data_IF_937942986328
#
_entry.id   IF_937942986328
#
_cell.length_a   1.000
_cell.length_b   1.000
_cell.length_c   1.000
_cell.angle_alpha   90.00
_cell.angle_beta   90.00
_cell.angle_gamma   90.00
#
_symmetry.space_group_name_H-M   'P 1'
#
loop_
_entity.id
_entity.type
_entity.pdbx_description
1 polymer ?
#
# COMPACT_ATOMS: atom_id res chain seq x y z
N UNK A 1 -76.18 -10.06 37.64
CA UNK A 1 -77.04 -10.11 36.03
C UNK A 1 -76.21 -9.33 35.17
N UNK A 2 -75.33 -9.95 34.49
CA UNK A 2 -75.46 -11.27 33.13
C UNK A 2 -73.89 -11.41 32.73
N UNK A 3 -73.42 -12.71 33.08
CA UNK A 3 -72.09 -13.13 32.67
C UNK A 3 -73.00 -13.25 30.83
N UNK A 4 -71.78 -12.98 29.91
CA UNK A 4 -71.81 -13.76 28.90
C UNK A 4 -70.36 -14.33 28.51
N UNK A 5 -69.97 -15.21 28.26
CA UNK A 5 -68.75 -16.09 27.79
C UNK A 5 -68.93 -16.82 26.63
N UNK A 6 -68.14 -16.28 25.66
CA UNK A 6 -67.71 -17.09 24.66
C UNK A 6 -66.33 -17.25 23.91
N UNK A 7 -65.80 -18.16 23.97
CA UNK A 7 -64.61 -18.63 23.10
C UNK A 7 -64.45 -19.08 21.96
N UNK A 8 -63.80 -19.62 20.79
CA UNK A 8 -62.57 -18.86 20.19
C UNK A 8 -62.69 -19.06 18.66
N UNK A 9 -62.50 -18.06 18.00
CA UNK A 9 -62.10 -18.61 16.49
C UNK A 9 -60.88 -18.37 15.97
N UNK A 10 -60.16 -20.03 15.98
CA UNK A 10 -58.16 -19.68 15.15
C UNK A 10 -58.45 -19.25 13.67
N UNK A 11 -57.65 -18.41 13.43
CA UNK A 11 -56.91 -18.66 12.31
C UNK A 11 -55.87 -17.99 12.08
N UNK A 12 -54.82 -18.38 11.55
CA UNK A 12 -53.49 -17.78 10.78
C UNK A 12 -52.46 -17.34 11.51
N UNK A 13 -51.85 -18.67 11.80
CA UNK A 13 -50.02 -18.46 11.68
C UNK A 13 -49.96 -17.36 10.37
N UNK A 14 -48.74 -16.59 10.90
CA UNK A 14 -47.21 -16.23 10.50
C UNK A 14 -46.71 -15.57 11.00
N UNK A 15 -45.64 -16.19 11.64
CA UNK A 15 -44.55 -16.05 12.23
C UNK A 15 -44.24 -14.72 11.35
N UNK A 16 -43.44 -13.60 11.54
CA UNK A 16 -42.60 -12.70 11.20
C UNK A 16 -41.24 -13.46 11.47
N UNK A 17 -40.57 -13.80 9.97
CA UNK A 17 -39.38 -14.06 9.67
C UNK A 17 -38.15 -13.18 10.33
N UNK A 18 -37.61 -12.96 11.04
CA UNK A 18 -36.45 -11.48 11.45
C UNK A 18 -35.43 -12.20 10.26
N UNK A 19 -35.58 -11.60 9.28
CA UNK A 19 -34.33 -11.50 8.16
C UNK A 19 -32.97 -11.11 8.34
N UNK A 20 -31.77 -11.37 9.14
CA UNK A 20 -30.80 -11.54 8.95
C UNK A 20 -30.34 -11.67 7.59
N UNK A 21 -30.47 -10.39 7.32
CA UNK A 21 -29.37 -10.71 6.09
C UNK A 21 -27.75 -10.46 6.33
N UNK A 22 -27.31 -11.48 6.87
CA UNK A 22 -26.30 -12.04 6.87
C UNK A 22 -25.87 -13.40 6.41
N UNK A 23 -26.27 -12.98 5.06
CA UNK A 23 -25.83 -14.21 4.13
C UNK A 23 -25.38 -14.06 2.49
N UNK A 24 -25.53 -12.96 1.88
CA UNK A 24 -24.88 -12.60 0.68
C UNK A 24 -23.77 -11.65 0.75
N UNK A 25 -22.91 -11.53 1.73
CA UNK A 25 -21.61 -10.95 1.49
C UNK A 25 -20.43 -11.98 1.39
N UNK A 26 -20.35 -13.48 1.39
CA UNK A 26 -19.44 -14.61 1.57
C UNK A 26 -19.80 -14.96 -0.04
N UNK A 27 -20.55 -14.90 -0.82
CA UNK A 27 -20.56 -15.80 -2.06
C UNK A 27 -19.99 -14.63 -3.38
N UNK A 28 -19.30 -13.33 -2.89
CA UNK A 28 -18.33 -12.86 -4.12
C UNK A 28 -17.18 -13.04 -3.50
N UNK A 29 -16.34 -13.92 -3.49
CA UNK A 29 -15.16 -14.59 -3.47
C UNK A 29 -14.53 -15.11 -4.39
N UNK A 30 -15.83 -15.81 -5.44
CA UNK A 30 -15.11 -17.06 -5.77
C UNK A 30 -15.41 -17.03 -7.44
N UNK A 31 -15.73 -16.03 -7.72
CA UNK A 31 -15.62 -15.51 -9.27
C UNK A 31 -14.03 -14.39 -9.75
N UNK A 32 -13.16 -15.43 -10.41
CA UNK A 32 -12.15 -14.56 -10.36
C UNK A 32 -10.89 -15.73 -10.34
N UNK A 33 -10.76 -16.97 -9.81
CA UNK A 33 -9.70 -17.94 -10.66
C UNK A 33 -9.54 -18.28 -11.72
N UNK A 34 -9.54 -17.41 -12.66
CA UNK A 34 -9.13 -17.32 -13.70
C UNK A 34 -7.57 -17.16 -13.97
N UNK A 35 -6.46 -18.35 -13.47
CA UNK A 35 -5.00 -18.11 -13.29
C UNK A 35 -4.55 -17.58 -14.54
N UNK A 36 -3.82 -16.68 -14.56
CA UNK A 36 -3.12 -16.25 -15.89
C UNK A 36 -2.40 -17.39 -15.68
N UNK A 37 -2.37 -18.22 -17.04
CA UNK A 37 -1.61 -19.21 -17.51
C UNK A 37 -0.34 -18.29 -17.31
N UNK A 38 0.94 -19.20 -17.18
CA UNK A 38 1.83 -18.08 -17.37
C UNK A 38 2.41 -18.78 -17.91
N UNK A 39 2.47 -17.88 -19.18
CA UNK A 39 3.35 -18.51 -20.84
C UNK A 39 4.66 -18.18 -20.31
N UNK A 40 5.22 -19.68 -19.79
CA UNK A 40 7.03 -19.09 -19.83
C UNK A 40 7.29 -20.20 -21.55
N UNK A 41 8.32 -18.46 -21.86
CA UNK A 41 9.21 -18.47 -23.09
C UNK A 41 10.29 -19.25 -23.41
N UNK A 42 10.51 -20.59 -23.39
CA UNK A 42 11.58 -20.92 -23.21
C UNK A 42 12.43 -21.05 -24.88
N UNK A 43 13.67 -20.90 -24.74
CA UNK A 43 14.73 -20.56 -25.92
C UNK A 43 16.02 -21.09 -25.74
N UNK A 44 16.60 -21.74 -26.73
CA UNK A 44 17.65 -22.39 -26.31
C UNK A 44 18.78 -21.74 -28.22
N UNK A 45 19.77 -21.41 -27.50
CA UNK A 45 20.90 -21.27 -28.73
C UNK A 45 21.03 -23.00 -29.53
N UNK A 46 21.16 -22.61 -31.01
CA UNK A 46 21.56 -23.86 -32.05
C UNK A 46 22.73 -24.71 -30.81
N UNK A 47 23.91 -23.82 -30.55
CA UNK A 47 24.41 -24.37 -30.07
C UNK A 47 24.34 -24.93 -28.47
N UNK A 48 23.23 -24.42 -27.82
CA UNK A 48 23.41 -25.35 -26.61
C UNK A 48 24.15 -24.36 -25.42
N UNK A 49 24.63 -23.43 -26.15
CA UNK A 49 24.87 -22.64 -25.08
C UNK A 49 24.72 -21.21 -24.16
N UNK A 50 23.20 -20.89 -25.08
CA UNK A 50 22.56 -20.05 -24.23
C UNK A 50 21.45 -21.01 -23.99
N UNK A 51 20.62 -20.99 -22.52
CA UNK A 51 19.48 -21.18 -22.82
C UNK A 51 18.49 -20.17 -21.64
N UNK A 52 17.23 -19.38 -22.03
CA UNK A 52 16.42 -18.84 -21.49
C UNK A 52 15.20 -18.83 -21.56
N UNK A 53 14.47 -18.35 -20.36
CA UNK A 53 12.61 -18.18 -20.45
C UNK A 53 12.57 -16.81 -19.86
N UNK A 54 11.63 -16.65 -20.32
CA UNK A 54 10.42 -15.36 -20.69
C UNK A 54 9.05 -15.65 -19.62
N UNK A 55 9.05 -15.62 -18.90
CA UNK A 55 8.15 -15.38 -18.06
C UNK A 55 7.19 -14.02 -18.01
N UNK A 56 5.90 -14.10 -18.64
CA UNK A 56 5.23 -13.08 -18.01
C UNK A 56 3.96 -13.62 -17.19
N UNK A 57 3.11 -12.28 -16.53
CA UNK A 57 2.30 -12.53 -15.71
C UNK A 57 1.14 -11.18 -15.98
N UNK A 58 -0.12 -11.42 -16.36
CA UNK A 58 -0.80 -10.65 -16.53
C UNK A 58 -1.84 -10.43 -15.17
N UNK A 59 -1.99 -9.37 -14.23
CA UNK A 59 -3.43 -9.37 -13.39
C UNK A 59 -3.64 -8.14 -13.64
N UNK A 60 -5.62 -8.73 -13.04
CA UNK A 60 -6.64 -6.89 -13.12
C UNK A 60 -7.02 -7.47 -12.38
N UNK A 61 -7.49 -6.29 -10.79
CA UNK A 61 -8.38 -6.26 -9.94
C UNK A 61 -8.64 -5.23 -9.60
N UNK A 62 -9.85 -5.09 -8.54
CA UNK A 62 -10.74 -4.04 -7.92
C UNK A 62 -10.88 -4.14 -6.48
N UNK A 63 -10.90 -2.60 -5.79
CA UNK A 63 -10.78 -2.84 -4.29
C UNK A 63 -11.88 -1.99 -4.39
N UNK A 64 -13.16 -1.88 -3.51
CA UNK A 64 -14.04 -1.06 -3.26
C UNK A 64 -13.61 -0.81 -1.50
N UNK A 65 -14.55 0.03 -1.28
CA UNK A 65 -14.90 0.90 0.00
C UNK A 65 -16.03 0.58 0.55
N UNK A 66 -16.55 -0.06 1.30
CA UNK A 66 -17.70 -1.12 1.52
C UNK A 66 -18.35 0.00 2.76
N UNK A 67 -17.85 0.53 3.74
CA UNK A 67 -18.33 1.10 4.90
C UNK A 67 -17.92 2.71 4.47
N UNK A 68 -18.79 3.38 5.33
CA UNK A 68 -18.83 4.83 5.48
C UNK A 68 -17.39 5.08 6.11
N UNK A 69 -16.84 6.28 5.85
CA UNK A 69 -16.58 7.03 6.91
C UNK A 69 -16.31 6.85 8.27
N UNK A 70 -15.42 7.11 9.27
CA UNK A 70 -15.69 7.06 10.85
C UNK A 70 -15.36 8.54 10.83
N UNK A 71 -16.46 9.32 11.92
CA UNK A 71 -15.98 10.48 12.38
C UNK A 71 -14.85 10.56 13.36
N UNK A 72 -14.13 9.49 13.89
CA UNK A 72 -13.35 9.69 14.91
C UNK A 72 -11.92 8.90 14.30
N UNK A 73 -12.00 9.00 12.88
CA UNK A 73 -10.92 8.74 11.61
C UNK A 73 -10.59 10.27 11.21
N UNK A 74 -11.26 11.14 11.47
CA UNK A 74 -11.48 12.54 10.64
C UNK A 74 -11.04 13.75 11.53
N UNK A 75 -9.91 14.56 11.10
CA UNK A 75 -9.84 15.87 12.31
C UNK A 75 -11.15 16.60 12.45
N UNK A 76 -10.86 16.78 13.32
CA UNK A 76 -11.77 17.85 14.12
C UNK A 76 -12.53 19.23 13.41
N UNK A 77 -11.67 19.71 12.47
CA UNK A 77 -11.77 20.85 11.74
C UNK A 77 -12.57 20.30 10.63
N UNK A 78 -11.75 19.27 9.77
CA UNK A 78 -12.97 18.36 8.65
C UNK A 78 -14.13 18.02 8.63
N UNK A 79 -14.36 17.73 9.85
CA UNK A 79 -15.80 17.82 10.73
C UNK A 79 -16.13 18.77 10.71
N UNK A 80 -16.42 19.97 10.99
CA UNK A 80 -16.72 20.67 11.43
C UNK A 80 -15.37 22.17 11.01
N UNK A 81 -15.46 22.85 10.08
CA UNK A 81 -14.39 23.64 9.66
C UNK A 81 -14.68 24.95 10.88
N UNK A 82 -15.73 25.26 11.85
CA UNK A 82 -15.85 26.55 12.28
C UNK A 82 -15.09 26.14 13.89
N UNK A 83 -14.75 24.77 14.32
CA UNK A 83 -14.81 24.04 15.69
C UNK A 83 -13.61 25.28 16.07
N UNK A 84 -12.24 25.80 15.79
CA UNK A 84 -11.48 26.49 16.35
C UNK A 84 -12.28 27.74 16.65
N UNK A 85 -13.30 28.34 16.66
CA UNK A 85 -14.17 29.17 16.93
C UNK A 85 -15.13 28.78 18.26
N UNK A 86 -15.65 27.65 18.45
CA UNK A 86 -16.49 27.08 19.32
C UNK A 86 -15.41 27.30 20.97
N UNK A 87 -16.04 27.87 22.27
CA UNK A 87 -15.47 27.72 23.09
C UNK A 87 -14.89 26.03 23.46
N UNK A 88 -13.89 26.48 24.66
CA UNK A 88 -13.09 25.05 24.17
C UNK A 88 -13.56 23.85 25.27
N UNK A 89 -14.63 23.79 25.79
CA UNK A 89 -15.00 22.61 26.26
C UNK A 89 -15.84 21.64 25.23
N UNK A 90 -16.54 22.92 23.97
CA UNK A 90 -17.32 22.17 23.43
C UNK A 90 -16.10 21.70 21.90
N UNK A 91 -14.95 22.16 21.66
CA UNK A 91 -13.83 21.96 20.83
C UNK A 91 -13.72 20.08 22.05
N UNK A 92 -13.30 20.70 22.87
CA UNK A 92 -12.86 19.10 23.60
C UNK A 92 -14.05 18.03 22.99
N UNK A 93 -15.69 18.18 23.39
CA UNK A 93 -16.42 17.68 23.36
C UNK A 93 -16.74 17.24 21.53
N UNK A 94 -16.44 17.94 21.04
CA UNK A 94 -16.60 17.67 19.57
C UNK A 94 -16.34 16.44 18.88
N UNK A 95 -17.02 15.66 17.85
CA UNK A 95 -16.36 14.24 17.45
C UNK A 95 -15.00 14.91 16.84
N UNK A 96 -14.15 13.56 16.10
CA UNK A 96 -13.65 13.96 15.27
C UNK A 96 -11.62 13.52 15.98
N UNK A 97 -10.68 13.73 15.10
CA UNK A 97 -9.32 13.45 16.05
C UNK A 97 -9.19 14.78 16.22
N UNK A 98 -7.88 14.99 16.74
CA UNK A 98 -6.74 16.39 17.49
C UNK A 98 -6.00 16.00 16.39
N UNK A 99 -6.00 16.16 15.08
CA UNK A 99 -4.81 16.64 14.04
C UNK A 99 -6.07 15.91 12.72
N UNK A 100 -5.00 16.69 11.88
CA UNK A 100 -5.84 16.17 10.63
C UNK A 100 -5.02 15.63 9.49
N UNK A 101 -3.43 15.03 10.21
CA UNK A 101 -2.32 15.03 9.29
C UNK A 101 -2.51 13.38 8.94
N UNK A 102 -3.57 12.85 9.25
CA UNK A 102 -3.69 11.02 8.98
C UNK A 102 -5.04 11.13 8.44
N UNK A 103 -5.76 11.94 8.01
CA UNK A 103 -7.24 11.57 7.42
C UNK A 103 -7.40 11.72 5.61
N UNK A 104 -6.18 12.30 4.97
CA UNK A 104 -6.32 12.46 3.45
C UNK A 104 -6.88 11.11 3.03
N UNK A 105 -6.49 9.86 3.54
CA UNK A 105 -6.69 9.05 2.88
C UNK A 105 -8.03 8.24 3.51
N UNK A 106 -8.91 8.57 4.16
CA UNK A 106 -10.26 8.37 4.47
C UNK A 106 -11.13 9.73 3.64
N UNK A 107 -10.93 11.10 3.55
CA UNK A 107 -11.49 11.79 2.86
C UNK A 107 -11.44 11.68 1.17
N UNK A 108 -10.39 10.76 0.78
CA UNK A 108 -10.48 10.69 -0.66
C UNK A 108 -11.25 9.91 -1.07
N UNK A 109 -11.43 9.19 -0.37
CA UNK A 109 -12.58 7.88 -1.12
C UNK A 109 -13.25 7.56 -0.44
N UNK A 110 -14.40 7.78 -1.02
CA UNK A 110 -15.99 7.52 -0.29
C UNK A 110 -16.63 6.28 -0.40
N UNK A 111 -17.59 6.35 0.06
CA UNK A 111 -18.45 4.57 0.57
C UNK A 111 -19.05 4.70 -0.71
N UNK A 112 -18.46 2.63 -0.89
CA UNK A 112 -19.11 2.96 -2.68
C UNK A 112 -17.81 2.82 -4.04
N UNK A 113 -17.05 3.65 -3.48
CA UNK A 113 -16.15 4.05 -4.64
C UNK A 113 -14.87 2.39 -4.59
N UNK A 114 -14.43 2.73 -5.78
CA UNK A 114 -12.93 2.23 -6.21
C UNK A 114 -11.92 2.94 -5.40
N UNK A 115 -11.22 2.70 -4.37
CA UNK A 115 -10.04 2.77 -4.22
C UNK A 115 -8.32 2.17 -4.83
N UNK A 116 -8.90 0.67 -5.46
CA UNK A 116 -7.64 0.20 -6.56
C UNK A 116 -8.85 -0.56 -7.83
N UNK A 117 -7.98 -0.21 -8.99
CA UNK A 117 -8.38 -0.91 -10.20
C UNK A 117 -7.44 -0.79 -10.97
N UNK A 118 -6.78 -1.89 -11.24
CA UNK A 118 -5.58 -1.75 -11.87
C UNK A 118 -5.11 -3.37 -12.00
N UNK A 119 -4.49 -2.74 -13.38
CA UNK A 119 -4.01 -3.46 -14.52
C UNK A 119 -2.88 -3.44 -14.51
N UNK A 120 -1.96 -4.88 -14.18
CA UNK A 120 -0.48 -5.41 -14.38
C UNK A 120 0.11 -6.05 -14.85
N UNK A 121 1.49 -6.15 -15.65
CA UNK A 121 2.28 -6.61 -16.12
C UNK A 121 3.53 -6.75 -15.60
N UNK A 122 4.12 -7.60 -15.20
CA UNK A 122 5.21 -8.20 -14.54
C UNK A 122 5.70 -9.23 -15.43
N UNK A 123 7.27 -9.22 -16.19
CA UNK A 123 7.97 -9.87 -16.80
C UNK A 123 9.20 -9.99 -16.26
N UNK A 124 9.70 -11.46 -16.12
CA UNK A 124 10.95 -11.98 -15.85
C UNK A 124 11.85 -12.80 -17.32
N UNK A 125 12.70 -12.27 -17.04
CA UNK A 125 14.18 -13.03 -18.15
C UNK A 125 14.78 -13.81 -17.19
N UNK A 126 15.66 -14.98 -17.80
CA UNK A 126 16.24 -15.75 -17.20
C UNK A 126 17.47 -15.75 -18.14
N UNK A 127 18.69 -15.50 -18.32
CA UNK A 127 19.26 -16.16 -19.40
C UNK A 127 21.03 -16.74 -18.60
N UNK A 128 20.96 -18.12 -19.26
CA UNK A 128 21.77 -18.81 -18.86
C UNK A 128 22.51 -18.79 -19.93
N UNK A 129 24.01 -18.71 -19.96
CA UNK A 129 25.70 -19.10 -20.61
C UNK A 129 25.96 -20.27 -20.00
N UNK A 130 25.74 -21.35 -20.67
CA UNK A 130 26.25 -22.83 -20.18
C UNK A 130 25.45 -23.29 -18.99
N UNK A 131 26.27 -23.53 -17.87
CA UNK A 131 25.55 -23.88 -16.91
C UNK A 131 26.07 -23.07 -15.46
N UNK A 132 26.84 -22.50 -15.69
CA UNK A 132 27.77 -21.22 -14.94
C UNK A 132 27.19 -19.80 -14.34
N UNK A 133 26.76 -19.24 -15.52
CA UNK A 133 26.99 -17.76 -15.48
C UNK A 133 25.10 -17.23 -16.31
N UNK A 134 25.18 -16.67 -15.97
CA UNK A 134 23.55 -15.96 -16.31
C UNK A 134 23.26 -14.16 -16.11
N UNK A 135 22.00 -14.36 -16.70
CA UNK A 135 21.92 -12.31 -16.17
C UNK A 135 19.96 -13.18 -15.79
N UNK A 136 19.63 -12.18 -15.01
CA UNK A 136 18.09 -12.10 -14.53
C UNK A 136 17.69 -10.91 -14.67
N UNK A 137 16.36 -10.96 -15.50
CA UNK A 137 15.92 -9.35 -15.39
C UNK A 137 14.17 -9.74 -14.96
N UNK A 138 14.34 -8.52 -13.82
CA UNK A 138 12.07 -8.97 -13.49
C UNK A 138 12.08 -7.30 -13.70
N UNK A 139 11.12 -6.71 -14.60
CA UNK A 139 10.19 -5.88 -14.61
C UNK A 139 8.78 -5.49 -14.71
N UNK A 140 8.44 -4.68 -14.13
CA UNK A 140 6.63 -4.64 -13.28
C UNK A 140 6.06 -3.29 -13.89
N UNK A 141 5.13 -3.39 -14.74
CA UNK A 141 4.81 -1.80 -14.86
C UNK A 141 2.87 -2.46 -14.49
N UNK A 142 2.38 -1.62 -13.75
CA UNK A 142 1.07 -1.24 -13.21
C UNK A 142 0.04 0.11 -13.92
N UNK A 143 -0.78 0.07 -14.03
CA UNK A 143 -1.75 1.30 -14.22
C UNK A 143 -2.92 1.00 -13.39
N UNK A 144 -3.41 2.01 -12.57
CA UNK A 144 -4.74 2.23 -11.82
C UNK A 144 -5.21 3.19 -12.07
N UNK A 145 -6.76 3.04 -12.75
CA UNK A 145 -7.98 4.01 -13.41
C UNK A 145 -8.40 4.27 -11.82
N UNK A 146 -8.55 3.86 -10.79
CA UNK A 146 -8.94 4.71 -9.44
C UNK A 146 -7.88 5.56 -9.03
N UNK A 147 -6.52 5.21 -9.05
CA UNK A 147 -5.64 6.66 -8.10
C UNK A 147 -5.18 7.39 -9.58
N UNK A 148 -4.89 7.39 -10.90
CA UNK A 148 -4.41 8.13 -12.13
C UNK A 148 -5.30 9.20 -12.10
N UNK A 149 -4.90 10.53 -12.57
CA UNK A 149 -5.35 11.63 -12.29
C UNK A 149 -6.59 12.20 -11.38
N UNK A 150 -6.09 11.53 -9.97
CA UNK A 150 -6.93 11.90 -8.94
C UNK A 150 -6.39 13.23 -8.18
N UNK A 151 -7.59 14.16 -8.65
CA UNK A 151 -6.84 15.55 -8.41
C UNK A 151 -6.41 15.63 -6.59
N UNK A 152 -7.08 14.89 -6.22
CA UNK A 152 -6.60 14.95 -4.36
C UNK A 152 -5.11 13.94 -4.16
N UNK A 153 -4.14 13.27 -5.08
CA UNK A 153 -3.10 13.18 -4.57
C UNK A 153 -2.42 14.37 -5.24
N UNK A 154 -1.01 14.38 -4.95
CA UNK A 154 0.33 14.94 -5.72
C UNK A 154 0.60 14.03 -6.57
N UNK A 155 1.30 14.95 -7.25
CA UNK A 155 1.61 14.09 -8.64
C UNK A 155 2.88 13.19 -8.19
N UNK A 156 3.21 13.08 -6.91
CA UNK A 156 4.07 12.35 -6.52
C UNK A 156 4.12 11.33 -6.16
N UNK A 157 2.71 11.70 -5.04
CA UNK A 157 1.75 10.28 -4.43
C UNK A 157 0.91 9.58 -5.83
N UNK A 158 0.70 10.18 -6.83
CA UNK A 158 0.10 9.83 -8.25
C UNK A 158 1.17 8.82 -9.22
N UNK A 159 2.34 9.15 -9.04
CA UNK A 159 3.27 8.37 -9.92
C UNK A 159 3.32 7.02 -8.87
N UNK A 160 3.29 7.42 -7.83
CA UNK A 160 4.05 5.58 -7.28
C UNK A 160 2.22 4.77 -7.50
N UNK A 161 1.20 5.04 -7.30
CA UNK A 161 -0.28 4.94 -6.87
C UNK A 161 -0.89 4.46 -8.54
N UNK A 162 -0.83 5.59 -9.30
CA UNK A 162 -1.48 5.62 -10.24
C UNK A 162 -0.91 4.85 -11.38
N UNK A 163 0.16 5.21 -11.90
CA UNK A 163 0.46 4.47 -13.08
C UNK A 163 2.47 4.16 -12.83
N UNK A 164 3.48 3.46 -12.89
CA UNK A 164 4.42 2.84 -12.39
C UNK A 164 4.75 1.67 -13.48
N UNK A 165 6.19 1.84 -14.00
CA UNK A 165 6.98 1.26 -14.81
C UNK A 165 8.42 0.91 -13.53
N UNK A 166 8.48 -0.18 -12.98
CA UNK A 166 9.80 -0.40 -11.96
C UNK A 166 10.69 -1.55 -12.80
N UNK A 167 11.74 -1.21 -12.52
CA UNK A 167 12.90 -2.75 -12.72
C UNK A 167 12.93 -3.01 -11.27
N UNK A 168 12.20 -4.34 -10.97
CA UNK A 168 12.65 -4.84 -9.96
C UNK A 168 14.24 -5.16 -9.57
N UNK A 169 14.35 -6.49 -10.54
CA UNK A 169 15.90 -7.16 -10.47
C UNK A 169 16.14 -7.01 -11.61
N UNK A 170 17.67 -6.89 -11.41
CA UNK A 170 18.50 -6.90 -12.78
C UNK A 170 20.06 -6.76 -12.03
N UNK A 171 20.48 -8.53 -12.49
CA UNK A 171 21.89 -8.74 -11.82
C UNK A 171 23.09 -9.92 -13.01
N UNK A 172 23.88 -9.95 -13.08
CA UNK A 172 24.48 -11.06 -13.46
C UNK A 172 24.63 -12.17 -12.39
N UNK A 173 25.22 -13.46 -12.34
CA UNK A 173 25.74 -14.08 -11.70
C UNK A 173 26.55 -15.38 -11.89
N UNK A 174 27.18 -16.00 -11.67
CA UNK A 174 28.72 -16.78 -11.94
C UNK A 174 28.10 -17.84 -10.50
N UNK A 175 28.08 -19.24 -10.68
CA UNK A 175 28.26 -20.02 -10.18
C UNK A 175 30.11 -20.81 -10.53
N UNK A 176 30.29 -21.23 -9.66
CA UNK A 176 31.75 -22.01 -9.34
C UNK A 176 31.87 -23.21 -8.60
N UNK A 177 33.04 -24.11 -8.92
CA UNK A 177 33.40 -25.08 -8.02
C UNK A 177 34.88 -24.93 -8.18
N UNK A 178 34.88 -24.74 -6.82
CA UNK A 178 35.95 -25.09 -6.02
C UNK A 178 36.90 -26.09 -4.78
N UNK A 179 37.40 -27.05 -5.84
CA UNK A 179 37.79 -28.19 -4.50
C UNK A 179 36.34 -29.65 -4.44
N UNK A 180 35.49 -29.23 -5.44
CA UNK A 180 33.69 -29.91 -5.11
C UNK A 180 32.96 -29.14 -3.96
N UNK A 181 33.42 -27.90 -3.91
CA UNK A 181 32.62 -26.48 -3.30
C UNK A 181 32.11 -25.98 -3.93
N UNK A 182 30.82 -25.54 -4.18
CA UNK A 182 29.71 -24.60 -4.85
C UNK A 182 29.67 -23.66 -4.08
N UNK A 183 29.98 -22.11 -5.14
CA UNK A 183 30.05 -21.13 -4.56
C UNK A 183 29.12 -20.43 -5.34
N UNK A 184 28.13 -19.32 -5.56
CA UNK A 184 27.39 -18.36 -6.48
C UNK A 184 27.63 -17.04 -5.76
N UNK A 185 28.21 -15.86 -6.93
CA UNK A 185 28.87 -14.58 -6.58
C UNK A 185 27.42 -13.99 -7.59
N UNK A 186 27.00 -12.72 -7.32
CA UNK A 186 25.86 -11.78 -7.88
C UNK A 186 26.42 -10.61 -7.75
N UNK A 187 25.82 -9.67 -8.90
CA UNK A 187 26.20 -8.21 -8.88
C UNK A 187 25.07 -7.49 -9.89
N UNK A 188 24.89 -6.51 -9.07
CA UNK A 188 23.54 -5.69 -10.07
C UNK A 188 22.25 -5.68 -8.87
N UNK A 189 21.02 -5.20 -9.15
CA UNK A 189 19.71 -5.14 -8.42
C UNK A 189 19.47 -6.63 -8.50
N UNK A 190 19.14 -6.17 -6.95
CA UNK A 190 18.73 -7.51 -6.52
C UNK A 190 17.97 -7.69 -4.92
N UNK A 191 17.26 -8.46 -5.02
CA UNK A 191 16.46 -8.97 -3.79
C UNK A 191 17.25 -10.21 -2.77
N UNK A 192 17.72 -10.10 -1.44
CA UNK A 192 18.22 -11.28 -0.91
C UNK A 192 17.54 -11.50 0.86
N UNK A 193 17.37 -12.31 0.93
CA UNK A 193 16.32 -12.81 1.74
C UNK A 193 16.87 -13.99 2.72
N UNK A 194 17.04 -13.65 3.98
CA UNK A 194 17.33 -14.63 5.04
C UNK A 194 16.63 -15.34 5.37
N UNK A 195 15.18 -15.36 5.15
CA UNK A 195 13.78 -15.28 6.03
C UNK A 195 13.64 -14.40 7.60
N UNK A 196 12.30 -14.22 7.19
CA UNK A 196 11.59 -13.10 8.40
C UNK A 196 11.64 -14.21 10.00
N UNK A 197 11.94 -12.87 10.74
CA UNK A 197 11.18 -13.65 12.50
C UNK A 197 10.75 -13.08 12.49
N UNK A 198 9.41 -14.25 12.69
CA UNK A 198 7.72 -13.85 12.88
C UNK A 198 7.31 -13.29 14.19
N UNK A 199 8.38 -13.33 15.05
CA UNK A 199 8.32 -12.63 16.24
C UNK A 199 8.46 -11.22 16.50
N UNK A 200 9.81 -10.80 16.11
CA UNK A 200 10.21 -9.08 16.40
C UNK A 200 10.70 -8.81 14.95
N UNK A 201 10.21 -7.99 14.46
CA UNK A 201 10.09 -6.91 13.34
C UNK A 201 11.27 -6.50 13.65
N UNK A 202 12.57 -6.92 12.33
CA UNK A 202 13.63 -6.48 12.32
C UNK A 202 14.47 -7.69 11.70
N UNK A 203 16.00 -7.38 12.10
CA UNK A 203 17.10 -8.37 11.33
C UNK A 203 17.66 -7.89 9.93
N UNK A 204 18.53 -8.89 9.66
CA UNK A 204 19.32 -8.11 8.15
C UNK A 204 18.56 -8.31 7.29
N UNK A 205 17.26 -9.20 7.28
CA UNK A 205 16.12 -8.76 6.05
C UNK A 205 16.08 -6.98 5.71
N UNK A 206 16.41 -6.57 7.11
CA UNK A 206 16.19 -4.72 6.89
C UNK A 206 16.54 -4.01 5.33
N UNK A 207 17.59 -4.95 4.82
CA UNK A 207 18.67 -4.13 4.06
C UNK A 207 18.01 -4.43 2.50
N UNK A 208 16.31 -4.89 2.59
CA UNK A 208 15.52 -4.72 1.43
C UNK A 208 14.24 -4.01 1.87
N UNK A 209 14.94 -3.05 1.54
CA UNK A 209 13.39 -2.33 1.68
C UNK A 209 11.79 -2.28 0.84
N UNK A 210 11.06 -1.91 1.59
CA UNK A 210 9.36 -2.72 0.99
C UNK A 210 9.45 -1.12 0.62
N UNK A 211 8.17 -1.40 -0.22
CA UNK A 211 6.97 -0.42 -0.87
C UNK A 211 5.85 -0.93 -0.91
N UNK A 212 5.09 0.07 0.41
CA UNK A 212 3.95 -0.44 1.22
C UNK A 212 2.90 -0.80 0.50
N UNK A 213 2.78 0.46 -0.76
CA UNK A 213 2.21 0.95 -1.44
C UNK A 213 1.52 -0.34 -2.56
N UNK A 214 2.38 -0.95 -3.08
CA UNK A 214 2.49 -2.12 -3.81
C UNK A 214 1.63 -3.39 -3.33
N UNK A 215 1.54 -3.43 -1.95
CA UNK A 215 1.01 -4.91 -1.47
C UNK A 215 -0.54 -4.24 -1.52
N UNK A 216 -1.03 -2.93 -1.16
CA UNK A 216 -2.34 -2.36 -1.61
C UNK A 216 -3.05 -2.49 -3.18
N UNK A 217 -2.28 -2.71 -4.05
CA UNK A 217 -2.98 -2.97 -5.23
C UNK A 217 -3.60 -4.37 -5.80
N UNK A 218 -4.32 -4.68 -6.15
CA UNK A 218 -5.36 -5.42 -6.20
C UNK A 218 -4.31 -6.86 -6.97
N UNK A 219 -4.47 -7.83 -6.62
CA UNK A 219 -3.59 -8.99 -7.29
C UNK A 219 -1.66 -8.78 -7.22
N UNK A 220 -1.72 -7.89 -6.14
CA UNK A 220 -0.06 -7.76 -5.69
C UNK A 220 0.28 -8.86 -5.52
N UNK A 221 1.60 -9.56 -5.33
CA UNK A 221 2.55 -10.48 -5.21
C UNK A 221 3.82 -9.73 -4.27
N UNK A 222 4.02 -10.61 -3.35
CA UNK A 222 5.00 -10.39 -1.99
C UNK A 222 6.32 -9.85 -2.98
N UNK A 223 7.09 -10.23 -3.95
CA UNK A 223 7.70 -10.22 -4.85
C UNK A 223 7.85 -8.82 -5.48
N UNK A 224 7.06 -8.32 -5.89
CA UNK A 224 6.95 -6.73 -5.98
C UNK A 224 7.01 -5.60 -5.00
N UNK A 225 6.49 -6.22 -3.75
CA UNK A 225 7.02 -5.48 -2.75
C UNK A 225 8.32 -4.97 -2.32
N UNK A 226 8.88 -5.81 -2.41
CA UNK A 226 10.80 -5.43 -1.82
C UNK A 226 11.09 -4.98 -3.37
N UNK A 227 11.80 -3.19 -2.61
CA UNK A 227 12.42 -2.66 -3.76
C UNK A 227 13.90 -2.71 -3.59
N UNK A 228 14.37 -3.72 -4.83
CA UNK A 228 15.58 -4.08 -4.47
C UNK A 228 16.80 -3.27 -4.92
N UNK A 229 17.91 -3.32 -4.92
CA UNK A 229 19.06 -2.46 -4.04
C UNK A 229 20.23 -2.93 -4.81
N UNK A 230 21.39 -2.13 -5.87
CA UNK A 230 22.19 -2.38 -6.03
C UNK A 230 23.14 -3.02 -5.22
N UNK A 231 23.79 -4.38 -5.53
CA UNK A 231 24.66 -5.15 -4.26
C UNK A 231 25.51 -6.10 -5.05
N UNK A 232 27.08 -6.14 -4.46
CA UNK A 232 27.08 -7.83 -4.59
C UNK A 232 27.26 -8.28 -3.57
N UNK A 233 27.06 -9.76 -3.97
CA UNK A 233 26.60 -10.81 -3.48
C UNK A 233 26.95 -12.35 -3.43
N UNK A 234 27.63 -12.86 -2.16
CA UNK A 234 28.28 -13.93 -2.80
C UNK A 234 28.37 -15.25 -1.46
N UNK A 235 27.84 -16.45 -1.77
CA UNK A 235 27.71 -17.34 -1.16
C UNK A 235 29.09 -18.71 -1.81
N UNK A 236 29.77 -19.40 -0.39
CA UNK A 236 29.97 -20.28 -0.93
C UNK A 236 30.04 -21.25 0.09
N UNK A 237 30.35 -22.69 -0.07
CA UNK A 237 29.87 -23.83 1.23
C UNK A 237 31.15 -24.42 1.33
N UNK A 238 31.63 -23.94 2.51
CA UNK A 238 33.07 -24.41 3.05
C UNK A 238 32.92 -26.39 3.04
N UNK A 239 31.71 -26.90 3.96
CA UNK A 239 31.63 -28.06 3.89
C UNK A 239 30.73 -28.34 3.68
N UNK A 240 30.34 -29.56 4.23
CA UNK A 240 28.45 -30.17 4.36
C UNK A 240 27.86 -29.87 5.19
N UNK A 241 28.00 -29.22 5.92
CA UNK A 241 27.18 -28.38 6.94
C UNK A 241 27.74 -26.95 7.46
N UNK A 242 28.58 -26.02 6.73
CA UNK A 242 28.93 -25.09 6.88
C UNK A 242 29.06 -24.03 5.32
N UNK A 243 28.06 -22.90 5.68
CA UNK A 243 28.52 -22.15 4.46
C UNK A 243 28.96 -20.62 5.09
N UNK A 244 29.01 -19.96 3.96
CA UNK A 244 28.65 -18.65 4.41
C UNK A 244 28.68 -17.43 3.08
N UNK A 245 27.95 -16.38 3.96
CA UNK A 245 27.47 -15.75 3.05
C UNK A 245 28.01 -13.94 3.00
N UNK A 246 28.18 -13.41 2.06
CA UNK A 246 29.01 -12.04 2.00
C UNK A 246 28.09 -11.19 1.13
N UNK A 247 27.63 -9.79 1.24
CA UNK A 247 27.25 -8.98 0.90
C UNK A 247 27.78 -7.30 0.93
N UNK A 248 27.51 -6.74 0.17
CA UNK A 248 28.25 -5.51 -0.11
C UNK A 248 27.15 -4.42 -0.60
N UNK A 249 26.43 -3.49 -0.09
CA UNK A 249 25.51 -2.67 -0.89
C UNK A 249 26.09 -1.23 -1.33
N UNK A 250 25.69 -1.09 -2.67
CA UNK A 250 26.93 0.17 -3.19
C UNK A 250 25.30 0.83 -3.52
N UNK A 251 23.78 0.74 -3.09
CA UNK A 251 23.33 1.88 -3.15
C UNK A 251 22.27 1.63 -1.47
N UNK A 252 21.59 2.69 -1.34
CA UNK A 252 20.79 2.49 -0.38
C UNK A 252 19.64 2.99 -0.80
N UNK A 253 18.23 2.63 -0.43
CA UNK A 253 16.72 2.73 -0.60
C UNK A 253 16.39 2.42 0.54
N UNK A 254 15.09 3.32 0.17
CA UNK A 254 14.51 4.19 1.89
C UNK A 254 13.28 2.53 1.58
N UNK A 255 12.46 2.20 2.84
CA UNK A 255 11.14 1.72 3.06
C UNK A 255 10.14 2.83 2.64
N UNK A 256 9.52 2.42 1.77
CA UNK A 256 8.33 3.55 1.46
C UNK A 256 7.22 3.21 1.61
N UNK A 257 6.28 3.70 3.02
CA UNK A 257 5.13 3.67 3.56
C UNK A 257 3.76 4.30 2.58
N UNK A 258 2.40 4.20 2.68
CA UNK A 258 1.50 4.41 1.78
C UNK A 258 1.67 6.44 1.53
N UNK A 259 1.64 6.30 0.04
CA UNK A 259 1.97 8.00 -0.12
C UNK A 259 0.71 8.47 0.76
N UNK A 260 0.52 9.95 0.51
CA UNK A 260 -0.19 10.49 1.22
C UNK A 260 -1.33 10.85 0.67
N UNK A 261 -2.39 10.30 1.39
CA UNK A 261 -4.08 10.34 0.83
C UNK A 261 -4.54 9.45 -0.16
N UNK A 262 -3.65 8.83 -0.32
CA UNK A 262 -4.29 6.93 -0.85
C UNK A 262 -4.79 6.24 0.50
N UNK A 263 -5.68 5.35 -0.13
CA UNK A 263 -6.48 4.57 0.79
C UNK A 263 -6.31 4.04 2.05
N UNK A 264 -5.18 3.84 2.27
CA UNK A 264 -4.32 3.41 3.69
C UNK A 264 -3.30 4.34 3.78
N UNK A 265 -3.57 5.33 3.24
CA UNK A 265 -1.99 6.18 3.96
C UNK A 265 -2.96 7.14 5.47
N UNK A 266 -2.54 6.76 6.41
CA UNK A 266 -2.84 6.81 7.66
C UNK A 266 -1.38 8.14 8.12
N UNK A 267 -0.86 9.04 6.90
CA UNK A 267 0.27 10.03 7.57
C UNK A 267 0.68 11.02 6.19
N UNK A 268 -0.07 11.89 6.52
CA UNK A 268 -0.39 13.15 5.61
C UNK A 268 0.92 14.09 5.42
N UNK A 269 1.93 13.79 6.27
CA UNK A 269 3.39 14.65 6.68
C UNK A 269 4.84 14.25 6.54
N UNK A 270 4.81 12.83 6.72
CA UNK A 270 6.19 12.11 6.65
C UNK A 270 6.21 11.25 6.19
N UNK A 271 5.04 11.21 4.90
CA UNK A 271 4.96 10.24 3.45
C UNK A 271 5.13 10.52 1.97
N UNK A 272 5.48 10.34 1.53
CA UNK A 272 5.95 10.43 -0.08
C UNK A 272 4.48 11.31 -0.50
N UNK A 273 4.56 12.66 -0.73
CA UNK A 273 3.97 13.30 -1.33
C UNK A 273 3.28 14.58 -0.54
N UNK A 274 3.97 14.08 0.54
CA UNK A 274 3.73 15.29 1.47
C UNK A 274 4.09 16.37 1.45
N UNK A 275 3.32 17.85 1.69
CA UNK A 275 3.90 19.55 1.45
C UNK A 275 4.09 19.54 3.08
N UNK A 276 3.21 19.45 3.81
CA UNK A 276 3.58 20.53 5.44
C UNK A 276 3.05 19.41 6.15
N UNK A 277 3.40 19.83 7.74
CA UNK A 277 2.23 19.54 8.88
C UNK A 277 1.58 20.48 9.11
N UNK A 278 0.83 19.82 9.44
CA UNK A 278 -0.47 20.43 10.03
C UNK A 278 -0.53 20.70 12.14
N UNK A 279 -0.07 22.00 12.19
CA UNK A 279 0.19 21.77 13.85
C UNK A 279 -0.93 22.74 14.87
N UNK A 280 -2.14 22.73 13.90
CA UNK A 280 -3.56 23.60 14.20
C UNK A 280 -4.40 22.31 15.30
N UNK A 281 -3.87 21.31 15.53
CA UNK A 281 -4.53 20.01 16.47
C UNK A 281 -5.53 19.93 16.07
N UNK A 282 -6.22 19.88 14.60
CA UNK A 282 -7.84 19.64 14.65
C UNK A 282 -8.43 20.93 14.82
N UNK A 283 -8.36 22.02 14.94
CA UNK A 283 -8.99 22.79 15.35
C UNK A 283 -9.55 24.07 14.04
N UNK A 284 -8.43 23.96 12.96
CA UNK A 284 -8.24 24.82 11.80
C UNK A 284 -7.68 24.04 10.91
N UNK A 285 -8.03 24.21 9.72
CA UNK A 285 -7.13 24.09 8.21
C UNK A 285 -5.97 24.44 8.17
N UNK A 286 -5.14 23.68 7.92
CA UNK A 286 -4.06 24.07 7.36
C UNK A 286 -3.56 23.98 6.25
N UNK A 287 -2.84 24.58 5.33
CA UNK A 287 -2.17 25.72 5.35
C UNK A 287 -3.68 26.61 5.27
N UNK A 288 -3.68 27.44 5.79
CA UNK A 288 -4.97 28.71 5.96
C UNK A 288 -3.88 29.58 4.77
N UNK A 289 -4.84 29.90 3.99
CA UNK A 289 -4.04 31.14 3.18
C UNK A 289 -3.99 32.41 3.97
N UNK A 290 -3.14 32.99 4.30
CA UNK A 290 -3.17 34.65 4.66
C UNK A 290 -4.44 35.44 4.65
N UNK A 291 -4.96 35.26 3.07
CA UNK A 291 -6.11 35.78 2.48
C UNK A 291 -7.11 35.84 3.89
N UNK A 292 -7.29 33.99 3.37
CA UNK A 292 -9.06 33.62 4.39
C UNK A 292 -8.61 34.69 6.01
N UNK A 293 -7.37 33.99 6.49
CA UNK A 293 -7.10 34.95 7.20
C UNK A 293 -7.42 36.38 7.75
N UNK A 294 -7.19 37.19 6.66
CA UNK A 294 -7.24 38.97 6.70
C UNK A 294 -8.76 38.99 6.24
N UNK A 295 -9.41 38.30 6.22
CA UNK A 295 -10.99 38.34 5.63
C UNK A 295 -11.76 37.96 7.03
N UNK A 296 -11.27 37.16 7.98
CA UNK A 296 -12.16 37.01 9.12
C UNK A 296 -12.52 35.86 8.90
N UNK A 297 -12.24 34.74 8.10
CA UNK A 297 -12.84 33.81 7.34
C UNK A 297 -12.56 32.42 8.21
N UNK A 298 -11.33 32.33 8.86
CA UNK A 298 -10.31 31.40 9.67
C UNK A 298 -9.63 32.44 10.90
N UNK A 299 -9.99 32.05 12.17
CA UNK A 299 -9.44 32.75 13.44
C UNK A 299 -8.42 31.85 13.55
N UNK A 300 -7.26 32.29 13.80
CA UNK A 300 -5.98 31.83 14.39
C UNK A 300 -6.50 31.29 15.74
N UNK A 301 -6.20 30.15 16.19
CA UNK A 301 -6.99 29.25 17.38
C UNK A 301 -6.14 29.63 17.98
N UNK A 302 -6.12 30.93 18.51
CA UNK A 302 -5.24 31.61 19.95
C UNK A 302 -4.03 31.43 19.92
N UNK A 303 -3.15 32.25 19.35
CA UNK A 303 -1.52 32.26 19.64
C UNK A 303 -1.08 31.46 21.01
N UNK A 304 0.08 30.56 20.17
CA UNK A 304 0.88 29.99 21.26
C UNK A 304 2.23 30.70 21.95
N UNK A 305 2.40 32.34 21.48
CA UNK A 305 3.72 32.81 21.75
C UNK A 305 3.72 34.36 21.43
N UNK A 306 2.76 34.86 21.53
CA UNK A 306 2.89 36.37 20.56
C UNK A 306 2.43 37.21 19.90
N UNK A 307 2.45 35.91 18.38
CA UNK A 307 3.21 37.05 17.43
C UNK A 307 2.52 36.27 15.86
N UNK A 308 0.28 35.86 15.72
CA UNK A 308 0.63 36.28 14.37
C UNK A 308 -1.22 36.95 14.91
N UNK A 309 -0.96 38.02 14.34
CA UNK A 309 -2.19 39.13 14.51
C UNK A 309 -2.27 38.82 12.95
N UNK A 310 -3.44 38.76 12.30
CA UNK A 310 -3.70 38.93 11.22
C UNK A 310 -4.40 40.58 10.44
N UNK A 311 -3.30 41.27 11.29
CA UNK A 311 -2.93 43.13 10.55
C UNK A 311 -1.64 42.87 9.59
N UNK A 312 -2.17 44.03 9.03
CA UNK A 312 -0.66 44.34 8.00
C UNK A 312 0.27 44.39 8.39
#
# INVERSE_FOLDING_TARGET
MTKLNAKPSARGVLTGVRRRTLGAAIAMALVGGLGSQAQAFEFASDSGDWTGTLDTQLSYGVSMRVQGRADDLIGKANLNPLIGTLPLAQQIAAPGRFSVNSDDGDLNYDKGKLFSNAAKITSELSLNYKQDSGLFVRATYFYDWANNNKAKLTELAEEKVGTNLTLLDAFVFHNFDFNGKQGSARLGRQVVSWGESTFIQGGINSINPIDVSKLRVAGAELKEAFLPVDMAFASFEFAENLSAEALYLTEFEQTEPDPRGTYFGTNDFGSLGSDFVVLGFGRANEPASLQRCQLGLVSPATDPLGAISCGA
#
